data_IF_662881825765
#
_entry.id   IF_662881825765
#
_cell.length_a   1.000
_cell.length_b   1.000
_cell.length_c   1.000
_cell.angle_alpha   90.00
_cell.angle_beta   90.00
_cell.angle_gamma   90.00
#
_symmetry.space_group_name_H-M   'P 1'
#
loop_
_entity.id
_entity.type
_entity.pdbx_description
1 polymer ?
#
# COMPACT_ATOMS: atom_id res chain seq x y z
N UNK A 1 -42.28 -16.52 6.00
CA UNK A 1 -41.49 -15.03 6.07
C UNK A 1 -41.76 -14.05 7.48
N UNK A 2 -41.24 -14.18 8.30
CA UNK A 2 -41.71 -13.80 9.53
C UNK A 2 -40.64 -12.22 10.08
N UNK A 3 -41.43 -11.09 9.51
CA UNK A 3 -40.70 -10.01 10.38
C UNK A 3 -40.29 -10.05 11.44
N UNK A 4 -38.76 -9.94 11.06
CA UNK A 4 -38.08 -9.35 12.92
C UNK A 4 -38.21 -8.31 13.37
N UNK A 5 -38.85 -7.86 14.37
CA UNK A 5 -38.81 -6.88 14.47
C UNK A 5 -37.88 -5.97 15.23
N UNK A 6 -38.10 -4.71 14.50
CA UNK A 6 -37.19 -3.84 14.60
C UNK A 6 -37.34 -3.22 16.51
N UNK A 7 -37.47 -3.48 17.13
CA UNK A 7 -38.13 -3.02 18.49
C UNK A 7 -36.54 -3.15 19.26
N UNK A 8 -36.17 -4.79 19.04
CA UNK A 8 -34.70 -5.29 19.93
C UNK A 8 -33.68 -4.32 20.03
N UNK A 9 -33.65 -3.61 18.81
CA UNK A 9 -31.96 -3.03 18.68
C UNK A 9 -31.60 -2.17 20.02
N UNK A 10 -32.92 -1.64 20.68
CA UNK A 10 -32.74 -0.47 21.46
C UNK A 10 -32.40 -0.64 22.87
N UNK A 11 -32.17 -2.29 23.32
CA UNK A 11 -31.78 -2.53 24.64
C UNK A 11 -30.62 -2.44 24.72
N UNK A 12 -30.20 -3.02 23.25
CA UNK A 12 -28.30 -2.88 22.90
C UNK A 12 -27.45 -1.61 23.86
N UNK A 13 -27.70 -1.11 24.65
CA UNK A 13 -27.21 0.16 25.15
C UNK A 13 -26.64 -0.03 26.16
N UNK A 14 -26.56 -0.81 27.14
CA UNK A 14 -25.26 -0.99 27.87
C UNK A 14 -25.23 -2.71 28.02
N UNK A 15 -24.51 -3.18 27.25
CA UNK A 15 -24.34 -4.73 27.45
C UNK A 15 -23.34 -4.42 26.65
N UNK A 16 -22.11 -4.57 27.73
CA UNK A 16 -20.06 -4.59 27.28
C UNK A 16 -20.26 -5.65 26.35
N UNK A 17 -19.79 -5.58 24.82
CA UNK A 17 -18.99 -6.83 24.12
C UNK A 17 -17.46 -6.84 24.52
N UNK A 18 -16.99 -8.16 24.36
CA UNK A 18 -15.45 -7.99 24.23
C UNK A 18 -15.18 -8.93 22.81
N UNK A 19 -14.08 -8.67 22.68
CA UNK A 19 -13.44 -9.30 21.93
C UNK A 19 -12.90 -10.72 22.48
N UNK A 20 -12.64 -11.70 21.05
CA UNK A 20 -12.09 -12.67 22.00
C UNK A 20 -10.74 -12.93 22.11
N UNK A 21 -10.34 -11.92 22.04
CA UNK A 21 -8.57 -11.84 22.76
C UNK A 21 -8.92 -11.13 24.35
N UNK A 22 -9.57 -10.20 24.59
CA UNK A 22 -10.25 -9.22 25.87
C UNK A 22 -10.69 -10.68 26.76
N UNK A 23 -11.77 -11.42 26.42
CA UNK A 23 -11.93 -12.65 26.96
C UNK A 23 -11.23 -13.40 27.45
N UNK A 24 -10.50 -13.75 26.62
CA UNK A 24 -9.14 -14.56 26.59
C UNK A 24 -8.34 -14.52 28.19
N UNK A 25 -8.11 -12.72 27.52
CA UNK A 25 -7.03 -12.00 28.76
C UNK A 25 -7.97 -12.03 29.98
N UNK A 26 -9.61 -11.85 30.58
CA UNK A 26 -10.12 -12.10 31.32
C UNK A 26 -10.06 -13.36 32.25
N UNK A 27 -10.03 -14.23 31.50
CA UNK A 27 -10.09 -15.86 32.52
C UNK A 27 -8.69 -16.34 32.40
N UNK A 28 -7.58 -15.54 31.93
CA UNK A 28 -6.36 -15.99 31.86
C UNK A 28 -5.86 -17.47 31.35
N UNK A 29 -6.65 -17.39 29.95
CA UNK A 29 -6.55 -18.18 29.21
C UNK A 29 -5.96 -17.92 27.97
N UNK A 30 -5.34 -18.96 26.95
CA UNK A 30 -5.02 -18.58 25.68
C UNK A 30 -6.10 -18.70 24.95
N UNK A 31 -5.78 -17.17 23.91
CA UNK A 31 -6.70 -17.14 23.18
C UNK A 31 -7.19 -18.60 21.46
N UNK A 32 -6.37 -19.30 21.96
CA UNK A 32 -6.65 -20.49 21.29
C UNK A 32 -7.46 -21.54 22.05
N UNK A 33 -7.60 -21.30 23.38
CA UNK A 33 -8.08 -21.87 24.13
C UNK A 33 -9.66 -21.56 24.44
N UNK A 34 -9.98 -20.24 23.99
CA UNK A 34 -10.89 -19.22 24.09
C UNK A 34 -11.94 -20.00 22.79
N UNK A 35 -10.71 -19.78 21.67
CA UNK A 35 -11.33 -20.36 20.18
C UNK A 35 -12.13 -22.12 20.71
N UNK A 36 -11.21 -22.60 21.13
CA UNK A 36 -11.73 -24.16 21.19
C UNK A 36 -13.14 -24.05 21.94
N UNK A 37 -13.34 -23.17 23.58
CA UNK A 37 -14.65 -23.26 24.23
C UNK A 37 -15.86 -22.82 22.77
N UNK A 38 -15.35 -21.77 21.83
CA UNK A 38 -16.18 -21.60 21.40
C UNK A 38 -16.30 -22.89 20.19
N UNK A 39 -15.99 -22.92 19.61
CA UNK A 39 -15.64 -24.33 18.61
C UNK A 39 -16.89 -25.78 19.11
N UNK A 40 -16.34 -25.98 20.30
CA UNK A 40 -17.21 -26.81 21.37
C UNK A 40 -18.57 -26.91 21.69
N UNK A 41 -18.99 -25.25 21.93
CA UNK A 41 -20.47 -24.70 22.06
C UNK A 41 -20.64 -24.57 23.49
N UNK A 42 -19.46 -24.58 24.24
CA UNK A 42 -19.61 -23.97 25.31
C UNK A 42 -19.52 -22.49 25.91
N UNK A 43 -19.43 -21.81 24.68
CA UNK A 43 -20.01 -20.40 25.16
C UNK A 43 -20.71 -19.93 24.38
N UNK A 44 -21.74 -18.95 24.29
CA UNK A 44 -22.55 -18.17 23.70
C UNK A 44 -21.81 -17.41 22.60
N UNK A 45 -21.49 -16.90 21.32
CA UNK A 45 -20.99 -15.70 20.71
C UNK A 45 -22.30 -15.25 20.00
N UNK A 46 -21.83 -13.72 20.02
CA UNK A 46 -22.73 -12.83 19.13
C UNK A 46 -21.71 -12.52 17.93
N UNK A 47 -22.08 -13.08 16.33
CA UNK A 47 -21.89 -12.48 15.61
C UNK A 47 -22.16 -10.76 14.87
N UNK A 48 -21.67 -10.32 14.77
CA UNK A 48 -22.13 -8.82 14.41
C UNK A 48 -21.79 -8.83 12.78
N UNK A 49 -20.40 -9.10 12.22
CA UNK A 49 -20.29 -9.17 10.95
C UNK A 49 -19.98 -10.71 10.74
N UNK A 50 -19.50 -11.32 9.33
CA UNK A 50 -18.68 -12.20 9.17
C UNK A 50 -17.52 -12.46 9.68
N UNK A 51 -16.65 -11.90 10.38
CA UNK A 51 -15.63 -11.72 10.60
C UNK A 51 -15.22 -11.41 12.36
N UNK A 52 -16.30 -10.39 12.65
CA UNK A 52 -16.88 -10.25 13.61
C UNK A 52 -16.87 -10.87 14.80
N UNK A 53 -16.69 -11.30 15.63
CA UNK A 53 -17.52 -12.13 16.77
C UNK A 53 -17.13 -11.68 17.75
N UNK A 54 -18.24 -11.48 18.90
CA UNK A 54 -18.22 -10.69 19.90
C UNK A 54 -18.54 -11.75 21.03
N UNK A 55 -18.79 -11.02 22.51
CA UNK A 55 -18.99 -12.06 23.79
C UNK A 55 -19.22 -11.11 24.77
N UNK A 56 -20.68 -11.81 25.30
CA UNK A 56 -21.08 -10.76 26.45
C UNK A 56 -20.13 -11.09 27.55
N UNK A 57 -20.57 -9.83 28.95
CA UNK A 57 -19.89 -10.53 30.32
C UNK A 57 -20.73 -11.04 30.74
N UNK A 58 -22.05 -11.39 30.57
CA UNK A 58 -22.86 -12.45 31.27
C UNK A 58 -22.38 -13.68 30.82
N UNK A 59 -22.44 -14.27 29.57
CA UNK A 59 -21.54 -14.95 29.34
C UNK A 59 -20.26 -16.01 29.53
N UNK A 60 -19.27 -14.81 29.78
CA UNK A 60 -18.35 -14.40 30.43
C UNK A 60 -17.76 -15.34 31.51
N UNK A 61 -19.12 -14.46 32.54
CA UNK A 61 -19.03 -14.90 34.00
C UNK A 61 -19.68 -16.02 34.50
N UNK A 62 -20.77 -16.37 33.52
CA UNK A 62 -21.09 -17.99 33.93
C UNK A 62 -20.53 -19.19 33.25
N UNK A 63 -19.60 -18.67 32.12
CA UNK A 63 -17.85 -20.04 32.00
C UNK A 63 -17.10 -19.88 32.86
N UNK A 64 -17.20 -18.61 33.58
CA UNK A 64 -16.00 -18.59 34.72
C UNK A 64 -16.41 -19.56 35.75
N UNK A 65 -17.57 -19.29 36.37
CA UNK A 65 -18.26 -19.62 37.04
C UNK A 65 -18.43 -21.34 37.22
N UNK A 66 -18.93 -21.57 36.06
CA UNK A 66 -18.87 -23.61 35.28
C UNK A 66 -17.56 -24.43 35.79
N UNK A 67 -16.73 -23.49 35.26
CA UNK A 67 -14.95 -24.06 35.09
C UNK A 67 -13.89 -23.99 36.23
N UNK A 68 -14.63 -22.90 37.12
CA UNK A 68 -13.70 -22.67 38.16
C UNK A 68 -12.79 -21.67 37.88
N UNK A 69 -13.01 -20.44 37.17
CA UNK A 69 -11.78 -20.02 36.02
C UNK A 69 -11.44 -18.44 36.95
N UNK A 70 -10.19 -18.01 37.27
CA UNK A 70 -10.26 -16.80 38.16
C UNK A 70 -10.05 -15.51 36.89
N UNK A 71 -11.93 -14.92 37.28
CA UNK A 71 -11.92 -13.67 36.52
C UNK A 71 -10.65 -12.33 37.22
N UNK A 72 -10.46 -11.80 36.22
CA UNK A 72 -9.34 -10.26 36.64
C UNK A 72 -9.93 -9.09 35.87
N UNK A 73 -10.84 -8.70 36.11
CA UNK A 73 -11.50 -7.49 35.18
C UNK A 73 -10.67 -6.37 35.32
N UNK A 74 -9.66 -6.18 34.17
CA UNK A 74 -9.35 -4.65 34.04
C UNK A 74 -9.71 -3.97 34.32
N UNK A 75 -9.46 -2.99 35.98
CA UNK A 75 -10.23 -1.71 36.13
C UNK A 75 -9.83 -0.75 34.40
N UNK A 76 -10.85 -0.24 33.73
CA UNK A 76 -10.71 0.86 32.72
C UNK A 76 -9.62 0.82 32.08
N UNK A 77 -9.32 -0.05 30.84
CA UNK A 77 -8.38 -0.02 29.95
C UNK A 77 -8.06 0.98 29.58
N UNK A 78 -6.50 1.47 29.99
CA UNK A 78 -6.18 1.85 28.96
C UNK A 78 -5.42 1.61 27.86
N UNK A 79 -6.19 2.03 26.81
CA UNK A 79 -6.14 2.04 25.03
C UNK A 79 -4.87 1.05 25.27
N UNK A 80 -4.99 -0.30 24.95
CA UNK A 80 -3.91 -1.15 24.24
C UNK A 80 -3.10 -0.60 22.93
N UNK A 81 -2.22 0.11 23.58
CA UNK A 81 -1.58 0.98 22.01
C UNK A 81 -1.20 -0.56 21.33
N UNK A 82 -1.81 -0.73 20.52
CA UNK A 82 -1.37 -1.87 19.20
C UNK A 82 0.38 -2.17 19.04
N UNK A 83 0.29 -3.36 19.09
CA UNK A 83 1.59 -3.28 18.79
C UNK A 83 2.31 -2.68 17.99
N UNK A 84 3.28 -2.08 17.84
CA UNK A 84 3.81 -0.86 16.62
C UNK A 84 4.56 -1.88 15.89
N UNK A 85 3.63 -2.49 14.87
CA UNK A 85 4.09 -3.30 13.47
C UNK A 85 4.89 -2.13 12.52
N UNK A 86 6.19 -1.73 12.89
CA UNK A 86 6.77 -0.81 12.13
C UNK A 86 7.31 0.56 12.53
N UNK A 87 7.22 0.68 13.90
CA UNK A 87 7.93 1.40 14.84
C UNK A 87 9.52 2.04 15.00
N UNK A 88 9.71 2.19 13.17
CA UNK A 88 10.96 3.58 13.44
C UNK A 88 11.12 4.77 12.85
N UNK A 89 9.77 4.78 12.65
CA UNK A 89 9.31 6.25 12.32
C UNK A 89 8.28 6.98 13.00
N UNK A 90 8.06 7.28 14.27
CA UNK A 90 7.07 7.99 14.56
C UNK A 90 6.98 9.30 14.79
N UNK A 91 8.64 9.87 14.76
CA UNK A 91 9.23 11.19 14.89
C UNK A 91 9.63 11.77 13.46
N UNK A 92 9.06 10.95 12.74
CA UNK A 92 8.87 11.38 11.35
C UNK A 92 7.45 12.12 10.64
N UNK A 93 6.46 12.15 12.04
CA UNK A 93 5.06 12.10 10.84
C UNK A 93 4.38 12.38 12.02
N UNK A 94 4.59 14.38 11.97
CA UNK A 94 3.57 15.00 12.19
C UNK A 94 4.59 16.54 12.71
N UNK A 95 5.02 16.80 11.58
CA UNK A 95 5.63 18.23 11.69
C UNK A 95 3.99 19.10 12.21
N UNK A 96 4.14 19.80 13.67
CA UNK A 96 2.77 20.49 13.73
C UNK A 96 2.93 21.81 12.57
N UNK A 97 2.19 21.60 11.23
CA UNK A 97 1.86 22.69 10.72
C UNK A 97 0.77 23.57 10.83
N UNK A 98 1.08 24.61 11.13
CA UNK A 98 0.42 26.09 11.51
C UNK A 98 -1.03 25.63 10.69
N UNK A 99 -2.30 25.64 11.63
CA UNK A 99 -3.42 25.81 10.63
C UNK A 99 -3.22 26.99 10.01
N UNK A 100 -3.42 26.34 8.17
CA UNK A 100 -3.98 27.46 7.70
C UNK A 100 -4.42 28.48 7.46
N UNK A 101 -3.84 29.88 7.85
CA UNK A 101 -4.84 31.10 7.46
C UNK A 101 -5.02 31.13 6.16
N UNK A 102 -5.72 32.00 5.57
CA UNK A 102 -6.93 31.82 4.43
C UNK A 102 -5.49 32.76 3.42
N UNK A 103 -4.58 33.47 4.47
CA UNK A 103 -3.74 34.72 3.43
C UNK A 103 -2.14 33.83 3.48
N UNK A 104 -1.73 33.69 2.70
CA UNK A 104 0.09 33.37 1.90
C UNK A 104 0.82 33.93 2.82
N UNK A 105 2.15 33.77 3.41
CA UNK A 105 3.31 34.61 4.65
C UNK A 105 3.85 34.96 3.18
N UNK A 106 4.39 36.20 3.42
CA UNK A 106 4.91 37.45 2.61
C UNK A 106 5.85 36.68 1.64
N UNK A 107 5.80 37.11 1.00
CA UNK A 107 6.94 36.62 -0.76
C UNK A 107 6.85 34.81 -1.37
N UNK A 108 5.50 34.54 -0.55
CA UNK A 108 4.89 33.12 -1.35
C UNK A 108 4.36 33.52 -2.51
N UNK A 109 4.31 34.09 -3.78
CA UNK A 109 4.08 33.96 -5.01
C UNK A 109 3.97 32.64 -5.82
N UNK A 110 2.95 32.53 -6.97
CA UNK A 110 2.49 31.32 -7.85
C UNK A 110 4.32 31.54 -8.37
N UNK A 111 4.36 32.39 -8.99
CA UNK A 111 6.03 32.70 -10.05
C UNK A 111 6.90 32.33 -9.43
N UNK A 112 7.10 31.98 -7.74
CA UNK A 112 8.24 31.46 -6.85
C UNK A 112 8.48 29.92 -6.44
N UNK A 113 6.95 29.64 -5.76
CA UNK A 113 6.48 28.64 -5.44
C UNK A 113 5.55 28.09 -6.67
N UNK A 114 5.56 26.68 -6.50
CA UNK A 114 5.24 25.71 -7.06
C UNK A 114 3.84 24.82 -6.19
N UNK A 115 2.54 25.02 -6.47
CA UNK A 115 2.05 23.97 -5.71
C UNK A 115 2.07 22.98 -6.13
N UNK A 116 1.43 22.17 -5.27
CA UNK A 116 1.46 20.26 -5.68
C UNK A 116 0.80 20.15 -6.61
N UNK A 117 -0.35 21.01 -7.12
CA UNK A 117 -1.14 20.55 -8.20
C UNK A 117 -0.01 21.17 -9.42
N UNK A 118 1.06 21.81 -9.62
CA UNK A 118 1.61 22.70 -10.64
C UNK A 118 2.65 21.54 -10.45
N UNK A 119 3.04 21.13 -9.45
CA UNK A 119 4.16 20.20 -10.32
C UNK A 119 4.01 18.73 -10.70
N UNK A 120 2.84 18.21 -10.13
CA UNK A 120 1.97 16.96 -10.62
C UNK A 120 1.91 17.11 -12.38
N UNK A 121 1.31 18.32 -12.75
CA UNK A 121 0.51 18.59 -13.75
C UNK A 121 2.25 19.10 -14.96
N UNK A 122 3.50 19.75 -14.23
CA UNK A 122 4.38 20.24 -14.96
C UNK A 122 5.39 19.19 -15.45
N UNK A 123 5.24 18.11 -14.36
CA UNK A 123 6.35 17.48 -14.32
C UNK A 123 5.71 15.51 -14.92
N UNK A 124 4.49 15.90 -15.07
CA UNK A 124 4.19 14.26 -15.14
C UNK A 124 4.41 13.47 -14.36
N UNK A 125 4.60 13.85 -13.03
CA UNK A 125 5.12 12.84 -11.72
C UNK A 125 3.63 12.56 -11.18
N UNK A 126 3.20 11.27 -10.87
CA UNK A 126 2.56 10.65 -10.21
C UNK A 126 2.62 11.20 -8.90
N UNK A 127 1.22 11.60 -7.79
CA UNK A 127 1.18 12.11 -6.44
C UNK A 127 2.21 11.59 -5.44
N UNK A 128 1.61 9.77 -5.50
CA UNK A 128 3.15 8.87 -4.19
C UNK A 128 4.50 8.97 -5.07
N UNK A 129 4.45 9.58 -6.21
CA UNK A 129 6.15 9.05 -6.49
C UNK A 129 6.50 10.44 -5.98
N UNK A 130 5.83 11.92 -6.29
CA UNK A 130 6.29 13.01 -5.67
C UNK A 130 6.63 13.13 -4.26
N UNK A 131 5.59 12.56 -3.56
CA UNK A 131 6.24 12.01 -1.79
C UNK A 131 7.35 11.39 -1.34
N UNK A 132 7.45 10.35 -2.46
CA UNK A 132 8.94 9.55 -2.29
C UNK A 132 10.10 10.13 -2.35
N UNK A 133 9.99 11.30 -3.63
CA UNK A 133 11.14 12.59 -3.51
C UNK A 133 11.36 13.23 -2.25
N UNK A 134 9.97 13.95 -2.60
CA UNK A 134 10.08 14.75 -1.26
C UNK A 134 10.63 14.69 0.33
N UNK A 135 9.95 12.98 0.77
CA UNK A 135 11.05 12.41 1.88
C UNK A 135 12.47 12.13 1.59
N UNK A 136 13.09 11.89 0.48
CA UNK A 136 14.29 11.27 -0.08
C UNK A 136 15.13 12.92 0.53
N UNK A 137 14.52 13.83 -0.19
CA UNK A 137 15.55 14.69 -0.46
C UNK A 137 15.37 16.06 0.58
N UNK A 138 14.60 15.79 2.07
CA UNK A 138 13.82 16.49 2.65
C UNK A 138 13.52 18.08 2.18
N UNK A 139 12.60 17.96 0.95
CA UNK A 139 12.11 19.42 0.39
C UNK A 139 11.44 19.94 1.53
N UNK A 140 11.51 21.54 1.44
CA UNK A 140 11.25 22.30 2.66
C UNK A 140 9.50 22.36 1.91
N UNK A 141 8.58 22.42 2.63
CA UNK A 141 7.24 22.58 1.92
C UNK A 141 6.72 24.20 2.91
N UNK A 142 6.26 24.92 2.13
CA UNK A 142 5.74 25.94 2.85
C UNK A 142 4.13 25.55 2.90
N UNK A 143 3.13 26.17 3.67
CA UNK A 143 1.89 26.15 3.29
C UNK A 143 1.34 27.92 3.26
N UNK A 144 0.32 27.70 1.85
CA UNK A 144 -0.47 29.00 2.12
C UNK A 144 -1.54 28.44 0.29
N UNK A 145 -2.08 29.20 0.76
CA UNK A 145 -3.31 29.41 0.11
C UNK A 145 -4.18 27.92 0.43
N UNK A 146 -4.01 27.51 1.67
CA UNK A 146 -4.62 26.00 2.01
C UNK A 146 -4.24 24.49 1.06
N UNK A 147 -3.11 24.99 0.74
CA UNK A 147 -2.58 23.93 -0.20
C UNK A 147 -0.63 23.97 0.29
N UNK A 148 -0.13 22.93 -0.07
CA UNK A 148 1.77 22.85 0.39
C UNK A 148 2.05 23.46 -1.01
N UNK A 149 3.06 24.32 -0.96
CA UNK A 149 3.79 24.77 -1.60
C UNK A 149 5.23 24.85 -1.35
N UNK A 150 6.12 24.52 -2.58
CA UNK A 150 7.70 24.53 -2.31
C UNK A 150 8.38 25.25 -3.64
N UNK A 151 9.16 25.63 -2.97
CA UNK A 151 10.35 26.26 -3.72
C UNK A 151 10.41 25.93 -5.30
N UNK A 152 10.52 26.66 -6.51
CA UNK A 152 10.21 26.16 -7.86
C UNK A 152 12.10 25.44 -8.00
N UNK A 153 12.97 26.33 -7.34
CA UNK A 153 14.54 26.15 -7.83
C UNK A 153 14.29 24.71 -7.04
N UNK A 154 14.39 24.29 -6.04
CA UNK A 154 14.53 23.00 -4.90
C UNK A 154 13.73 21.83 -5.86
N UNK A 155 12.67 22.42 -6.45
CA UNK A 155 11.55 21.23 -6.64
C UNK A 155 12.67 20.66 -8.26
N UNK A 156 12.79 21.60 -9.14
CA UNK A 156 13.39 21.41 -10.28
C UNK A 156 14.97 20.23 -10.13
N UNK A 157 15.84 20.97 -9.30
CA UNK A 157 16.59 20.70 -8.67
C UNK A 157 16.75 19.14 -7.98
N UNK A 158 15.30 18.77 -7.36
CA UNK A 158 15.69 17.30 -6.46
C UNK A 158 14.87 16.05 -7.54
N UNK A 159 14.31 17.21 -8.64
CA UNK A 159 13.50 16.32 -9.36
C UNK A 159 14.89 15.96 -10.39
N UNK A 160 15.63 16.62 -11.16
CA UNK A 160 16.58 16.42 -11.67
C UNK A 160 17.91 15.53 -11.08
N UNK A 161 18.01 15.65 -9.68
CA UNK A 161 18.47 14.56 -8.99
C UNK A 161 17.96 13.65 -8.81
N UNK A 162 16.60 13.47 -8.37
CA UNK A 162 16.06 12.33 -8.83
C UNK A 162 16.12 11.42 -9.81
N UNK A 163 16.08 12.01 -11.35
CA UNK A 163 15.97 11.35 -12.20
C UNK A 163 17.59 11.10 -12.56
N UNK A 164 18.47 11.53 -12.19
CA UNK A 164 19.99 10.96 -12.29
C UNK A 164 20.49 10.18 -11.35
N UNK A 165 19.67 9.49 -10.10
CA UNK A 165 19.92 8.58 -9.35
C UNK A 165 19.29 7.52 -9.23
N UNK A 166 17.69 7.95 -10.16
CA UNK A 166 17.00 6.79 -10.39
C UNK A 166 17.52 5.84 -11.58
N UNK A 167 18.70 6.74 -12.27
CA UNK A 167 19.07 6.33 -13.32
C UNK A 167 18.11 6.84 -14.59
N UNK A 168 18.79 7.43 -15.59
CA UNK A 168 18.11 7.08 -16.77
C UNK A 168 17.69 5.96 -17.01
N UNK A 169 15.84 6.23 -16.79
CA UNK A 169 14.64 5.03 -17.20
C UNK A 169 15.73 3.44 -17.19
N UNK A 170 15.43 2.82 -16.62
CA UNK A 170 15.60 1.31 -17.13
C UNK A 170 15.29 0.71 -18.33
N UNK A 171 14.14 1.48 -18.62
CA UNK A 171 13.51 1.68 -20.09
C UNK A 171 14.01 2.24 -20.85
N UNK A 172 15.66 2.49 -21.01
CA UNK A 172 16.25 3.18 -21.72
C UNK A 172 17.40 1.85 -22.35
N UNK A 173 17.81 1.15 -21.75
CA UNK A 173 18.64 -0.22 -21.82
C UNK A 173 18.11 -1.29 -21.96
N UNK A 174 17.00 -1.76 -21.51
CA UNK A 174 15.66 -2.61 -21.26
C UNK A 174 14.12 -2.34 -22.32
N UNK A 175 14.06 -3.35 -23.01
CA UNK A 175 12.64 -3.11 -23.56
C UNK A 175 12.10 -3.79 -22.55
N UNK A 176 10.60 -3.60 -22.72
CA UNK A 176 9.51 -4.13 -21.41
C UNK A 176 9.48 -4.98 -23.23
N UNK A 177 8.25 -6.14 -22.75
CA UNK A 177 7.38 -7.30 -23.81
C UNK A 177 6.14 -6.42 -24.60
N UNK A 178 5.77 -5.41 -23.66
CA UNK A 178 5.24 -4.72 -24.72
C UNK A 178 5.53 -3.66 -25.82
N UNK A 179 6.66 -2.64 -25.43
CA UNK A 179 7.96 -1.95 -26.37
C UNK A 179 8.08 -2.90 -27.14
N UNK A 180 7.95 -4.27 -27.25
CA UNK A 180 8.59 -5.32 -28.77
C UNK A 180 7.39 -5.67 -28.99
N UNK A 181 6.29 -5.60 -28.72
CA UNK A 181 4.77 -6.09 -29.52
C UNK A 181 4.13 -5.15 -30.34
N UNK A 182 5.16 -3.48 -29.56
CA UNK A 182 4.13 -2.37 -30.53
C UNK A 182 5.61 -2.57 -31.65
N UNK A 183 6.91 -2.50 -31.50
CA UNK A 183 7.94 -1.90 -32.29
C UNK A 183 7.90 -3.08 -33.13
N UNK A 184 7.46 -4.51 -33.05
CA UNK A 184 7.64 -5.79 -34.12
C UNK A 184 5.94 -6.29 -34.28
N UNK A 185 5.23 -5.83 -34.06
CA UNK A 185 3.91 -6.35 -34.25
C UNK A 185 3.91 -7.47 -33.84
N UNK A 186 5.01 -8.61 -32.36
CA UNK A 186 4.93 -9.72 -32.27
C UNK A 186 3.97 -9.90 -31.29
N UNK A 187 3.48 -11.32 -31.03
CA UNK A 187 2.68 -11.71 -30.00
C UNK A 187 3.43 -11.59 -28.56
N UNK A 188 2.95 -11.53 -27.53
CA UNK A 188 3.45 -11.71 -26.41
C UNK A 188 4.67 -13.48 -26.04
N UNK A 189 4.05 -13.66 -26.61
CA UNK A 189 4.36 -15.96 -26.92
C UNK A 189 5.28 -15.95 -27.94
N UNK A 190 5.48 -15.08 -28.82
CA UNK A 190 6.23 -15.14 -29.83
C UNK A 190 7.45 -14.48 -29.04
N UNK A 191 7.35 -13.32 -28.54
CA UNK A 191 8.66 -12.64 -27.98
C UNK A 191 9.44 -12.98 -26.84
N UNK A 192 8.79 -13.75 -26.04
CA UNK A 192 8.78 -14.89 -24.56
C UNK A 192 9.40 -16.31 -25.75
N UNK A 193 9.13 -16.98 -27.15
CA UNK A 193 9.85 -17.69 -27.30
C UNK A 193 11.09 -17.64 -28.26
N UNK A 194 11.07 -16.09 -29.07
CA UNK A 194 12.14 -15.45 -29.15
C UNK A 194 13.83 -15.52 -28.90
N UNK A 195 13.21 -14.78 -27.24
CA UNK A 195 14.13 -14.53 -25.99
C UNK A 195 15.08 -15.71 -25.70
N UNK A 196 13.97 -16.78 -25.43
CA UNK A 196 14.39 -18.24 -25.09
C UNK A 196 15.47 -19.15 -26.40
N UNK A 197 14.92 -18.89 -27.36
CA UNK A 197 16.00 -19.57 -28.59
C UNK A 197 17.25 -18.81 -28.79
N UNK A 198 17.44 -17.72 -29.11
CA UNK A 198 18.83 -16.53 -28.97
C UNK A 198 19.09 -16.28 -27.83
N UNK A 199 18.91 -16.55 -26.54
CA UNK A 199 19.16 -16.52 -25.19
C UNK A 199 19.64 -14.95 -25.01
N UNK A 200 18.64 -14.27 -24.99
CA UNK A 200 18.44 -12.85 -24.43
C UNK A 200 17.88 -12.85 -23.48
N UNK A 201 18.88 -12.25 -22.61
CA UNK A 201 19.01 -11.82 -21.15
C UNK A 201 17.83 -11.16 -20.60
N UNK A 202 17.12 -12.14 -19.37
CA UNK A 202 15.97 -11.54 -19.34
C UNK A 202 16.21 -10.90 -17.91
N UNK A 203 15.74 -10.18 -17.24
CA UNK A 203 15.79 -9.68 -16.05
C UNK A 203 14.05 -9.32 -14.98
N UNK A 204 13.64 -9.95 -14.44
CA UNK A 204 12.21 -9.91 -13.73
C UNK A 204 12.51 -8.68 -12.32
N UNK A 205 12.15 -8.20 -12.57
CA UNK A 205 12.19 -6.96 -11.31
C UNK A 205 11.13 -6.86 -10.24
N UNK A 206 11.40 -6.21 -9.28
CA UNK A 206 10.65 -6.73 -8.10
C UNK A 206 9.30 -6.25 -8.13
N UNK A 207 8.45 -7.57 -8.13
CA UNK A 207 6.58 -7.61 -8.14
C UNK A 207 6.46 -8.39 -9.33
N UNK A 208 6.91 -9.23 -10.07
CA UNK A 208 7.51 -9.98 -10.92
C UNK A 208 6.14 -9.97 -11.80
N UNK A 209 5.90 -8.79 -12.63
CA UNK A 209 4.52 -8.26 -13.32
C UNK A 209 4.74 -8.20 -14.46
N UNK A 210 6.18 -7.98 -14.27
CA UNK A 210 6.80 -7.71 -16.08
C UNK A 210 8.43 -8.64 -16.54
N UNK A 211 8.71 -9.32 -17.53
CA UNK A 211 10.23 -9.19 -18.14
C UNK A 211 10.49 -8.38 -18.63
N UNK A 212 11.25 -8.10 -18.37
CA UNK A 212 12.34 -7.01 -19.39
C UNK A 212 13.54 -7.54 -20.22
N UNK A 213 13.85 -7.27 -21.52
CA UNK A 213 14.72 -7.59 -22.18
C UNK A 213 15.63 -7.01 -22.58
N UNK A 214 16.89 -7.44 -22.52
CA UNK A 214 17.97 -6.42 -22.95
C UNK A 214 17.78 -5.97 -24.27
N UNK A 215 18.17 -4.63 -24.60
CA UNK A 215 17.67 -4.01 -26.20
C UNK A 215 19.08 -4.69 -27.00
N UNK A 216 20.22 -4.55 -26.60
CA UNK A 216 21.36 -4.61 -27.32
C UNK A 216 21.47 -6.40 -27.64
N UNK A 217 21.34 -7.39 -27.02
CA UNK A 217 20.91 -8.49 -26.96
C UNK A 217 19.82 -8.85 -27.68
N UNK A 218 18.78 -8.31 -27.85
CA UNK A 218 17.32 -8.23 -28.46
C UNK A 218 17.79 -8.10 -29.92
N UNK A 219 18.34 -6.95 -30.41
CA UNK A 219 18.63 -6.58 -31.54
C UNK A 219 19.86 -7.17 -32.45
N UNK A 220 20.70 -7.49 -31.20
CA UNK A 220 21.50 -8.67 -31.91
C UNK A 220 21.54 -9.85 -31.94
N UNK A 221 20.63 -10.48 -31.52
CA UNK A 221 19.33 -11.74 -31.68
C UNK A 221 18.89 -11.21 -33.02
N UNK A 222 17.87 -10.30 -33.22
CA UNK A 222 17.66 -10.26 -34.51
C UNK A 222 18.26 -9.89 -35.54
N UNK A 223 19.40 -9.06 -35.96
CA UNK A 223 20.32 -9.19 -36.75
C UNK A 223 20.94 -10.43 -36.88
N UNK A 224 20.88 -11.47 -36.28
CA UNK A 224 21.52 -12.95 -36.06
C UNK A 224 20.42 -14.02 -37.02
N UNK A 225 19.32 -13.38 -36.66
CA UNK A 225 17.80 -14.20 -37.30
C UNK A 225 17.94 -14.07 -38.24
N UNK A 226 17.78 -12.47 -38.63
CA UNK A 226 17.80 -11.64 -40.20
C UNK A 226 18.67 -12.24 -41.33
N UNK A 227 19.92 -12.60 -40.92
CA UNK A 227 20.79 -13.48 -41.58
C UNK A 227 20.67 -15.02 -42.07
N UNK A 228 19.81 -15.34 -40.98
CA UNK A 228 19.80 -17.31 -41.06
C UNK A 228 17.95 -16.89 -41.76
N UNK A 229 17.63 -16.50 -41.86
CA UNK A 229 15.39 -16.85 -42.22
C UNK A 229 15.42 -15.51 -42.92
N UNK A 230 15.01 -15.85 -44.07
CA UNK A 230 13.66 -15.25 -45.21
C UNK A 230 12.87 -14.93 -44.98
N UNK A 231 11.88 -15.60 -43.37
CA UNK A 231 10.65 -15.00 -42.82
C UNK A 231 10.58 -13.55 -42.56
N UNK A 232 11.59 -13.24 -42.03
CA UNK A 232 11.97 -11.90 -40.49
C UNK A 232 12.17 -10.58 -41.70
N UNK A 233 12.29 -10.98 -43.25
CA UNK A 233 12.60 -10.00 -43.98
C UNK A 233 11.10 -8.60 -44.45
N UNK A 234 10.22 -9.48 -44.00
CA UNK A 234 8.75 -8.58 -44.59
C UNK A 234 8.32 -8.15 -43.03
N UNK A 235 9.11 -6.60 -42.70
CA UNK A 235 8.15 -5.76 -42.28
C UNK A 235 6.62 -6.05 -42.28
N UNK A 236 5.92 -6.31 -41.82
CA UNK A 236 4.23 -6.34 -42.13
C UNK A 236 3.87 -4.79 -42.01
N UNK A 237 2.86 -4.58 -42.42
CA UNK A 237 2.67 -3.03 -42.72
C UNK A 237 1.15 -2.76 -41.96
#
# INVERSE_FOLDING_TARGET
MAQVNVTERHQLSSQKFFTIQDAADYLRISKRSMYRLIQRGEIITVKIMSRMTRITLDELLKLAHSKGYEVIMPKETIYRQDAETGSVNKLAKCRKTPKAGERAPDGVTHDTHYTMAEVLSSFDIKYGRFYEVRNRYQLQSVHAWGTTCFKKEDVERVIGLYNEEQGKNISDDWYTCFDIMKLYGLGKTQVRRFAETHGVRIRKFKGGRANYYLKADWEAARKKAEKNSTSTKAKRK
#
